data_IF_846180341341
#
_entry.id   IF_846180341341
#
_cell.length_a   1.000
_cell.length_b   1.000
_cell.length_c   1.000
_cell.angle_alpha   90.00
_cell.angle_beta   90.00
_cell.angle_gamma   90.00
#
_symmetry.space_group_name_H-M   'P 1'
#
loop_
_entity.id
_entity.type
_entity.pdbx_description
1 polymer ?
#
# COMPACT_ATOMS: atom_id res chain seq x y z
N UNK A 1 -1.02 -17.44 -10.24
CA UNK A 1 -1.36 -17.03 -8.98
C UNK A 1 0.09 -16.25 -8.84
N UNK A 2 -0.42 -15.10 -8.24
CA UNK A 2 1.49 -14.13 -7.74
C UNK A 2 1.43 -14.32 -6.16
N UNK A 3 2.49 -13.98 -5.14
CA UNK A 3 2.73 -13.85 -3.97
C UNK A 3 3.13 -12.14 -3.73
N UNK A 4 2.51 -11.79 -3.02
CA UNK A 4 3.15 -10.27 -2.53
C UNK A 4 2.92 -9.59 -1.49
N UNK A 5 4.09 -8.92 -1.03
CA UNK A 5 4.51 -8.33 0.21
C UNK A 5 3.86 -7.13 0.46
N UNK A 6 3.11 -6.87 1.64
CA UNK A 6 2.55 -5.35 1.73
C UNK A 6 3.63 -4.41 2.54
N UNK A 7 4.29 -3.69 2.30
CA UNK A 7 4.64 -2.73 3.55
C UNK A 7 4.05 -1.42 3.86
N UNK A 8 3.52 -0.97 4.85
CA UNK A 8 2.74 0.29 5.09
C UNK A 8 3.52 1.24 5.25
N UNK A 9 3.73 2.34 4.43
CA UNK A 9 4.33 3.72 4.55
C UNK A 9 3.53 4.70 6.30
N UNK A 10 4.54 4.79 7.05
CA UNK A 10 3.55 5.11 8.36
C UNK A 10 3.83 6.76 8.07
N UNK A 11 2.31 6.97 8.89
CA UNK A 11 2.14 8.51 9.03
C UNK A 11 2.74 8.96 10.09
N UNK A 12 2.55 9.73 10.26
CA UNK A 12 3.06 11.21 11.75
C UNK A 12 2.97 10.39 13.13
N UNK A 13 2.08 8.84 13.11
CA UNK A 13 2.26 8.42 14.34
C UNK A 13 2.72 6.95 14.86
N UNK A 14 2.79 5.87 13.99
CA UNK A 14 2.46 4.58 13.72
C UNK A 14 4.08 3.84 13.49
N UNK A 15 3.77 2.96 14.20
CA UNK A 15 5.28 1.61 13.61
C UNK A 15 4.47 0.92 11.92
N UNK A 16 5.86 0.83 11.63
CA UNK A 16 5.79 -0.21 9.92
C UNK A 16 4.93 -1.53 9.88
N UNK A 17 3.73 -1.63 9.57
CA UNK A 17 2.76 -2.86 9.33
C UNK A 17 3.64 -3.76 8.02
N UNK A 18 4.01 -5.13 7.84
CA UNK A 18 3.99 -5.95 7.15
C UNK A 18 2.94 -7.05 6.82
N UNK A 19 2.43 -7.56 5.23
CA UNK A 19 1.74 -8.60 5.57
C UNK A 19 1.94 -8.91 3.99
N UNK A 20 2.00 -10.30 4.37
CA UNK A 20 1.71 -11.48 2.76
C UNK A 20 0.94 -11.37 2.32
N UNK A 21 0.33 -11.02 1.47
CA UNK A 21 -1.31 -11.63 -0.08
C UNK A 21 -0.57 -12.07 -0.84
N UNK A 22 -1.91 -13.21 -0.93
CA UNK A 22 -1.98 -13.75 -2.64
C UNK A 22 -2.82 -13.43 -3.47
N UNK A 23 -2.87 -12.95 -4.44
CA UNK A 23 -3.63 -12.14 -5.75
C UNK A 23 -3.46 -12.73 -7.16
N UNK A 24 -4.45 -12.71 -7.43
CA UNK A 24 -4.27 -13.54 -9.21
C UNK A 24 -3.30 -12.45 -10.08
N UNK A 25 -3.54 -10.69 -9.85
CA UNK A 25 -2.43 -10.60 -10.34
C UNK A 25 -1.87 -8.81 -9.85
N UNK A 26 -1.16 -7.86 -10.11
CA UNK A 26 -0.63 -6.88 -8.94
C UNK A 26 -1.99 -5.94 -8.89
N UNK A 27 -2.83 -6.08 -9.78
CA UNK A 27 -3.79 -4.90 -10.13
C UNK A 27 -5.17 -5.23 -8.65
N UNK A 28 -4.99 -6.86 -8.99
CA UNK A 28 -5.97 -7.55 -7.23
C UNK A 28 -5.46 -7.21 -6.14
N UNK A 29 -4.10 -7.52 -6.23
CA UNK A 29 -3.41 -7.09 -5.28
C UNK A 29 -3.16 -5.69 -4.18
N UNK A 30 -3.26 -4.80 -5.30
CA UNK A 30 -2.96 -3.22 -5.01
C UNK A 30 -4.40 -3.29 -4.13
N UNK A 31 -5.87 -3.81 -5.19
CA UNK A 31 -7.18 -3.74 -4.11
C UNK A 31 -7.40 -4.14 -2.86
N UNK A 32 -6.87 -5.24 -2.43
CA UNK A 32 -7.05 -5.58 -1.07
C UNK A 32 -5.77 -4.82 -0.66
N UNK A 33 -4.54 -4.68 -0.85
CA UNK A 33 -3.74 -3.89 -0.36
C UNK A 33 -4.63 -2.53 0.35
N UNK A 34 -5.24 -1.94 -0.42
CA UNK A 34 -5.63 -0.54 -0.25
C UNK A 34 -7.14 -0.59 1.26
N UNK A 35 -7.71 -1.64 0.91
CA UNK A 35 -8.35 -1.68 1.49
C UNK A 35 -8.47 -2.09 3.45
N UNK A 36 -7.30 -2.66 2.59
CA UNK A 36 -6.57 -3.32 4.51
C UNK A 36 -5.78 -1.95 5.26
N UNK A 37 -5.24 -1.48 3.94
CA UNK A 37 -4.45 -0.33 4.39
C UNK A 37 -5.50 0.81 5.39
N UNK A 38 -4.85 1.27 6.74
CA UNK A 38 -5.52 1.97 7.59
C UNK A 38 -5.19 3.24 7.11
N UNK A 39 -5.82 3.78 6.42
CA UNK A 39 -5.82 5.46 5.71
C UNK A 39 -5.49 6.31 6.62
N UNK A 40 -6.32 6.64 8.35
CA UNK A 40 -6.44 7.55 9.04
C UNK A 40 -4.82 7.46 9.69
N UNK A 41 -4.41 6.60 9.66
CA UNK A 41 -2.86 5.89 10.41
C UNK A 41 -1.44 5.77 9.76
N UNK A 42 -1.51 5.90 8.25
CA UNK A 42 -0.61 5.17 7.51
C UNK A 42 -0.55 6.68 6.23
N UNK A 43 0.40 6.53 5.64
CA UNK A 43 0.65 8.08 4.92
C UNK A 43 0.61 7.19 3.31
N UNK A 44 0.41 5.90 3.64
CA UNK A 44 0.82 3.97 1.92
C UNK A 44 1.11 3.55 2.20
N UNK A 45 1.42 2.90 1.42
CA UNK A 45 2.14 1.30 1.34
C UNK A 45 2.98 0.80 0.01
N UNK A 46 3.46 0.55 -0.23
CA UNK A 46 4.43 -0.50 -1.12
C UNK A 46 4.54 -1.66 -1.09
N UNK A 47 4.03 -2.29 -2.34
CA UNK A 47 4.13 -3.73 -2.52
C UNK A 47 4.99 -4.16 -3.41
N UNK A 48 5.09 -5.24 -2.80
CA UNK A 48 6.53 -6.18 -3.08
C UNK A 48 6.64 -7.37 -4.05
N UNK A 49 6.71 -7.75 -5.18
CA UNK A 49 7.27 -9.10 -5.47
C UNK A 49 8.40 -9.81 -5.05
N UNK A 50 8.40 -11.11 -4.27
CA UNK A 50 9.96 -11.05 -3.61
C UNK A 50 10.66 -9.90 -2.60
N UNK A 51 11.64 -9.31 -3.53
CA UNK A 51 12.32 -8.46 -3.16
C UNK A 51 12.28 -7.16 -3.93
N UNK A 52 11.39 -7.43 -5.24
CA UNK A 52 11.63 -6.38 -6.32
C UNK A 52 10.19 -5.31 -5.50
N UNK A 53 10.35 -3.99 -5.55
CA UNK A 53 8.95 -3.02 -5.80
C UNK A 53 8.71 -3.31 -6.47
N UNK A 54 7.55 -3.60 -6.69
CA UNK A 54 6.70 -3.40 -8.12
C UNK A 54 4.84 -2.38 -7.73
N UNK A 55 4.33 -2.26 -7.07
CA UNK A 55 3.52 -0.50 -6.88
C UNK A 55 3.50 -0.24 -5.90
N UNK A 56 3.05 0.95 -5.95
CA UNK A 56 2.75 1.70 -4.49
C UNK A 56 1.41 2.51 -4.38
N UNK A 57 0.71 2.77 -3.29
CA UNK A 57 -0.28 3.48 -3.04
C UNK A 57 0.42 4.33 -1.95
N UNK A 58 -0.10 6.07 -2.19
CA UNK A 58 0.34 7.11 -1.55
C UNK A 58 -0.53 8.06 -1.34
N UNK A 59 -0.85 8.80 -0.28
CA UNK A 59 -1.57 9.89 0.34
C UNK A 59 -0.93 11.54 -0.66
N UNK A 60 -1.27 11.68 -1.55
CA UNK A 60 -1.18 13.17 -2.56
C UNK A 60 -2.21 13.87 -1.80
N UNK A 61 -1.14 14.96 -0.64
CA UNK A 61 -1.83 16.19 -0.10
C UNK A 61 -1.90 17.33 -1.23
N UNK A 62 -2.70 16.68 -2.39
CA UNK A 62 -2.88 18.20 -3.38
C UNK A 62 -4.03 19.27 -2.37
N UNK A 63 -3.86 20.34 -1.82
CA UNK A 63 -4.77 21.20 -0.77
C UNK A 63 -5.46 20.34 0.33
N UNK A 64 -6.95 20.63 0.17
CA UNK A 64 -7.30 20.22 1.97
C UNK A 64 -7.94 18.95 1.47
N UNK A 65 -7.75 18.76 0.15
CA UNK A 65 -8.63 17.08 0.50
C UNK A 65 -7.48 16.12 0.07
N UNK A 66 -7.29 14.93 0.86
CA UNK A 66 -6.07 13.82 0.50
C UNK A 66 -6.65 13.07 -0.23
N UNK A 67 -6.00 12.88 -1.63
CA UNK A 67 -6.24 12.27 -2.95
C UNK A 67 -5.38 10.82 -2.36
N UNK A 68 -5.94 9.41 -2.51
CA UNK A 68 -4.99 8.16 -2.78
C UNK A 68 -4.50 8.27 -4.52
N UNK A 69 -3.20 7.87 -4.42
CA UNK A 69 -2.50 7.97 -5.79
C UNK A 69 -1.90 6.31 -6.08
N UNK A 70 -2.31 5.78 -6.75
CA UNK A 70 -1.52 4.81 -7.26
C UNK A 70 -0.18 4.56 -8.25
N UNK A 71 0.85 4.54 -7.60
CA UNK A 71 2.31 4.97 -8.26
C UNK A 71 3.48 3.72 -8.47
#
# INVERSE_FOLDING_TARGET
MGRYRVISIPGNRIDTKAWELEAPSINAALIVADINLDHDRHDGAEILEGDRRVASIRRSLVGKAGLWEVC
#
